data_IF_045306649033
#
_entry.id   IF_045306649033
#
_cell.length_a   1.000
_cell.length_b   1.000
_cell.length_c   1.000
_cell.angle_alpha   90.00
_cell.angle_beta   90.00
_cell.angle_gamma   90.00
#
_symmetry.space_group_name_H-M   'P 1'
#
loop_
_entity.id
_entity.type
_entity.pdbx_description
1 polymer ?
#
# COMPACT_ATOMS: atom_id res chain seq x y z
N UNK A 1 -1.02 -1.13 8.65
CA UNK A 1 -0.36 -1.11 6.91
C UNK A 1 -0.06 -0.45 6.92
N UNK A 2 1.15 0.03 5.67
CA UNK A 2 1.35 1.41 5.14
C UNK A 2 1.21 0.92 3.83
N UNK A 3 1.08 1.85 3.03
CA UNK A 3 0.96 2.01 1.71
C UNK A 3 1.88 2.93 0.87
N UNK A 4 2.51 2.86 0.39
CA UNK A 4 3.90 4.04 0.13
C UNK A 4 4.61 3.56 -1.75
N UNK A 5 4.05 4.93 -1.96
CA UNK A 5 4.66 5.44 -3.37
C UNK A 5 6.53 5.36 -3.25
N UNK A 6 6.80 4.93 -4.44
CA UNK A 6 8.54 5.23 -4.53
C UNK A 6 8.94 6.41 -4.86
N UNK A 7 7.75 7.49 -5.64
CA UNK A 7 8.59 8.98 -6.03
C UNK A 7 7.55 9.32 -4.49
N UNK A 8 7.24 9.32 -3.76
CA UNK A 8 6.41 9.57 -2.61
C UNK A 8 7.57 11.01 -1.91
N UNK A 9 7.45 12.28 -2.10
CA UNK A 9 8.41 13.17 -1.75
C UNK A 9 7.68 13.97 -0.52
N UNK A 10 7.17 13.59 0.26
CA UNK A 10 6.43 14.20 1.32
C UNK A 10 6.80 12.69 2.44
N UNK A 11 6.94 11.43 2.26
CA UNK A 11 7.25 10.70 3.07
C UNK A 11 7.92 9.53 2.25
N UNK A 12 9.61 9.76 2.68
CA UNK A 12 10.75 9.06 2.04
C UNK A 12 10.32 7.51 2.12
N UNK A 13 10.90 6.83 1.72
CA UNK A 13 10.52 5.30 1.54
C UNK A 13 11.45 4.48 2.45
N UNK A 14 12.13 5.14 2.77
CA UNK A 14 13.14 4.41 3.77
C UNK A 14 13.36 4.83 5.14
N UNK A 15 12.19 5.73 5.23
CA UNK A 15 11.91 6.70 6.98
C UNK A 15 10.91 5.66 6.91
N UNK A 16 9.51 5.43 6.21
CA UNK A 16 8.69 4.33 6.20
C UNK A 16 9.13 3.21 6.71
N UNK A 17 10.08 2.64 6.03
CA UNK A 17 10.59 1.16 5.87
C UNK A 17 11.69 1.22 7.63
N UNK A 18 12.27 2.18 7.71
CA UNK A 18 12.78 2.18 9.28
C UNK A 18 11.83 2.57 10.19
N UNK A 19 10.49 2.94 10.08
CA UNK A 19 9.39 2.77 11.59
C UNK A 19 9.01 1.48 11.17
N UNK A 20 9.02 0.77 9.95
CA UNK A 20 8.15 -0.28 9.83
C UNK A 20 9.17 -1.51 10.43
N UNK A 21 10.53 -1.07 10.08
CA UNK A 21 11.37 -2.13 10.76
C UNK A 21 11.50 -2.11 12.24
N UNK A 22 11.00 -1.07 13.03
CA UNK A 22 10.89 -0.89 14.65
C UNK A 22 9.59 -1.82 15.05
N UNK A 23 8.68 -1.33 14.39
CA UNK A 23 7.34 -1.88 14.52
C UNK A 23 7.31 -3.45 14.13
N UNK A 24 8.24 -4.30 13.53
CA UNK A 24 8.25 -5.50 13.85
C UNK A 24 7.40 -6.46 12.90
N UNK A 25 7.02 -7.28 13.80
CA UNK A 25 5.36 -8.23 12.75
C UNK A 25 4.19 -7.25 13.30
N UNK A 26 3.94 -6.44 13.69
CA UNK A 26 3.06 -5.37 13.13
C UNK A 26 2.98 -4.87 12.35
N UNK A 27 3.95 -4.39 11.79
CA UNK A 27 3.78 -3.48 10.39
C UNK A 27 3.78 -4.67 9.10
N UNK A 28 3.17 -3.99 8.00
CA UNK A 28 2.86 -4.22 6.70
C UNK A 28 3.21 -3.07 6.04
N UNK A 29 4.35 -3.35 4.77
CA UNK A 29 4.34 -2.49 3.59
C UNK A 29 4.34 -3.16 2.50
N UNK A 30 3.75 -2.49 1.94
CA UNK A 30 3.21 -2.32 0.43
C UNK A 30 3.80 -1.34 -0.18
N UNK A 31 4.30 -1.52 -1.33
CA UNK A 31 5.31 -0.40 -1.90
C UNK A 31 4.74 -0.29 -3.57
N UNK A 32 4.32 0.90 -3.70
CA UNK A 32 3.66 1.20 -5.06
C UNK A 32 5.39 1.65 -6.35
N UNK A 33 5.65 1.10 -6.99
CA UNK A 33 6.49 0.98 -8.17
C UNK A 33 6.58 2.27 -9.00
N UNK A 34 7.11 3.43 -8.64
CA UNK A 34 6.43 4.95 -9.21
C UNK A 34 5.78 5.28 -8.39
N UNK A 35 4.57 4.93 -8.06
CA UNK A 35 3.73 5.73 -7.51
C UNK A 35 3.85 7.50 -6.57
N UNK A 36 4.09 8.28 -6.55
CA UNK A 36 3.87 9.44 -5.40
C UNK A 36 2.62 9.50 -4.58
N UNK A 37 2.91 10.83 -3.60
CA UNK A 37 1.96 10.68 -2.21
C UNK A 37 0.49 10.20 -2.39
N UNK A 38 -0.05 10.59 -3.72
CA UNK A 38 -1.55 9.80 -3.91
C UNK A 38 -1.53 8.70 -4.71
N UNK A 39 -0.02 8.24 -4.81
CA UNK A 39 -0.14 7.01 -5.51
C UNK A 39 -0.37 6.97 -6.88
N UNK A 40 -0.26 8.31 -7.67
CA UNK A 40 0.05 8.56 -9.21
C UNK A 40 1.27 7.67 -9.91
N UNK A 41 1.42 7.42 -11.04
CA UNK A 41 2.26 6.98 -11.44
C UNK A 41 2.72 7.18 -12.81
N UNK A 42 3.90 7.49 -13.23
CA UNK A 42 3.63 7.98 -14.48
C UNK A 42 3.31 7.35 -15.67
N UNK A 43 3.01 8.41 -16.22
CA UNK A 43 2.09 7.06 -17.49
C UNK A 43 3.38 6.20 -18.75
N UNK A 44 4.45 6.27 -18.81
CA UNK A 44 5.52 5.45 -19.02
C UNK A 44 5.12 4.27 -17.85
N UNK A 45 5.01 3.92 -16.88
CA UNK A 45 5.00 2.82 -16.67
C UNK A 45 3.89 1.78 -16.98
N UNK A 46 3.16 2.19 -17.81
CA UNK A 46 2.15 1.57 -18.54
C UNK A 46 0.90 1.32 -17.50
N UNK A 47 0.94 1.52 -16.20
CA UNK A 47 -0.09 1.07 -15.23
C UNK A 47 -1.02 2.65 -15.77
N UNK A 48 -2.48 2.28 -15.24
CA UNK A 48 -3.70 2.93 -14.96
C UNK A 48 -3.80 3.52 -13.76
N UNK A 49 -4.38 3.96 -13.36
CA UNK A 49 -4.67 4.57 -12.11
C UNK A 49 -5.55 3.54 -11.30
N UNK A 50 -6.85 3.33 -12.78
CA UNK A 50 -7.32 2.08 -11.44
C UNK A 50 -7.23 1.17 -11.53
N UNK A 51 -5.78 0.04 -12.47
CA UNK A 51 -5.32 -0.79 -11.65
C UNK A 51 -4.44 -0.69 -10.09
N UNK A 52 -3.88 0.67 -10.35
CA UNK A 52 -3.01 0.99 -8.89
C UNK A 52 -4.24 0.89 -7.20
N UNK A 53 -5.34 1.38 -8.18
CA UNK A 53 -6.60 1.55 -7.17
C UNK A 53 -6.96 0.47 -6.68
N UNK A 54 -7.25 -1.13 -7.97
CA UNK A 54 -7.30 -1.92 -7.46
C UNK A 54 -6.57 -2.49 -6.47
N UNK A 55 -5.11 -2.14 -7.03
CA UNK A 55 -4.00 -2.94 -5.99
C UNK A 55 -4.55 -2.50 -4.43
N UNK A 56 -4.41 -1.42 -4.20
CA UNK A 56 -4.22 -0.71 -2.93
C UNK A 56 -5.90 -1.26 -2.03
N UNK A 57 -6.67 -1.66 -2.82
CA UNK A 57 -7.95 -1.85 -2.26
C UNK A 57 -7.73 -3.04 -1.86
N UNK A 58 -7.28 -4.24 -3.08
CA UNK A 58 -7.17 -5.76 -2.47
C UNK A 58 -6.27 -5.86 -1.56
N UNK A 59 -5.02 -5.23 -2.20
CA UNK A 59 -4.18 -5.45 -0.46
C UNK A 59 -4.72 -5.00 1.11
N UNK A 60 -5.35 -4.04 0.76
CA UNK A 60 -5.99 -3.38 2.37
C UNK A 60 -7.17 -4.23 2.86
N UNK A 61 -7.68 -5.09 1.59
CA UNK A 61 -8.82 -5.91 1.98
C UNK A 61 -8.30 -7.01 2.74
N UNK A 62 -7.10 -7.55 1.94
CA UNK A 62 -6.46 -8.66 2.38
C UNK A 62 -5.40 -8.78 3.65
N UNK A 63 -5.57 -7.51 4.33
CA UNK A 63 -4.27 -7.40 5.56
C UNK A 63 -5.75 -7.39 6.33
N UNK A 64 -6.80 -6.55 6.28
CA UNK A 64 -8.04 -6.52 7.02
C UNK A 64 -8.72 -8.04 7.55
N UNK A 65 -8.38 -9.00 6.48
CA UNK A 65 -8.83 -10.05 6.81
C UNK A 65 -7.67 -10.89 7.70
N UNK A 66 -6.50 -10.45 7.07
CA UNK A 66 -5.66 -11.19 8.21
C UNK A 66 -5.11 -10.91 9.93
N UNK A 67 -5.68 -9.41 10.01
CA UNK A 67 -5.36 -8.90 11.30
C UNK A 67 -6.89 -8.63 12.39
N UNK A 68 -8.00 -8.54 11.59
CA UNK A 68 -9.51 -8.77 12.03
C UNK A 68 -9.49 -10.05 12.34
N UNK A 69 -9.81 -11.29 13.31
CA UNK A 69 -10.60 -12.05 13.58
C UNK A 69 -12.25 -12.44 12.75
N UNK A 70 -12.80 -13.01 11.95
CA UNK A 70 -13.99 -13.01 12.02
C UNK A 70 -14.66 -11.88 10.98
N UNK A 71 -13.69 -11.16 10.41
CA UNK A 71 -14.69 -10.00 9.50
C UNK A 71 -15.27 -10.75 8.54
N UNK A 72 -16.24 -10.66 7.94
CA UNK A 72 -17.40 -11.59 6.93
C UNK A 72 -16.98 -10.54 5.53
N UNK A 73 -16.87 -11.38 4.50
CA UNK A 73 -16.43 -10.39 3.07
C UNK A 73 -18.23 -9.73 3.19
N UNK A 74 -17.64 -8.77 2.23
CA UNK A 74 -18.87 -8.20 1.70
C UNK A 74 -19.72 -8.87 0.65
N UNK A 75 -21.08 -8.94 1.11
CA UNK A 75 -21.79 -9.38 -0.13
C UNK A 75 -22.33 -8.23 -1.28
N UNK A 76 -22.10 -8.67 -2.44
CA UNK A 76 -22.02 -8.20 -3.63
C UNK A 76 -23.61 -8.39 -4.29
#
# INVERSE_FOLDING_TARGET
>A
LFLQGTRDTLAGLDLIAAVCRRLGPRATLHVIEGGDHSFAVLKRSGRSEAEVLEELAMTTAEWCRRVVPGARPPQT
#
